data_IF_985925102566
#
_entry.id   IF_985925102566
#
_cell.length_a   1.000
_cell.length_b   1.000
_cell.length_c   1.000
_cell.angle_alpha   90.00
_cell.angle_beta   90.00
_cell.angle_gamma   90.00
#
_symmetry.space_group_name_H-M   'P 1'
#
loop_
_entity.id
_entity.type
_entity.pdbx_description
1 polymer ?
#
# COMPACT_ATOMS: atom_id res chain seq x y z
N UNK A 1 -11.66 -12.36 11.21
CA UNK A 1 -11.47 -11.89 10.76
C UNK A 1 -12.20 -10.68 10.30
N UNK A 2 -12.54 -10.69 9.13
CA UNK A 2 -13.20 -9.86 7.62
C UNK A 2 -14.59 -10.03 7.82
N UNK A 3 -15.11 -11.07 8.36
CA UNK A 3 -16.42 -10.93 9.25
C UNK A 3 -16.81 -9.98 10.30
N UNK A 4 -15.43 -10.13 11.42
CA UNK A 4 -15.62 -9.33 12.46
C UNK A 4 -15.39 -8.11 11.98
N UNK A 5 -14.40 -7.34 11.44
CA UNK A 5 -14.19 -5.86 10.84
C UNK A 5 -15.32 -5.38 9.92
N UNK A 6 -15.71 -6.18 8.87
CA UNK A 6 -16.78 -5.33 7.90
C UNK A 6 -18.14 -6.17 7.75
N UNK A 7 -18.25 -7.32 8.75
CA UNK A 7 -19.91 -8.10 7.93
C UNK A 7 -20.84 -7.31 8.52
N UNK A 8 -21.03 -6.58 9.81
CA UNK A 8 -22.08 -5.86 10.55
C UNK A 8 -22.50 -5.01 9.70
N UNK A 9 -21.41 -3.74 8.61
CA UNK A 9 -22.06 -2.81 8.11
C UNK A 9 -22.48 -2.88 7.19
N UNK A 10 -22.87 -1.58 6.98
CA UNK A 10 -24.23 -1.33 5.83
C UNK A 10 -23.26 -1.01 4.51
N UNK A 11 -23.72 -1.38 3.26
CA UNK A 11 -23.08 -1.19 2.11
C UNK A 11 -22.02 -0.21 1.76
N UNK A 12 -22.98 0.82 2.52
CA UNK A 12 -22.17 2.45 2.20
C UNK A 12 -20.65 2.37 3.71
N UNK A 13 -21.35 1.99 4.94
CA UNK A 13 -20.23 2.16 5.99
C UNK A 13 -19.20 1.33 5.72
N UNK A 14 -19.09 -0.06 4.80
CA UNK A 14 -18.12 -0.67 4.28
C UNK A 14 -17.49 0.22 3.24
N UNK A 15 -18.00 0.81 2.45
CA UNK A 15 -17.05 1.26 1.24
C UNK A 15 -16.70 2.49 1.83
N UNK A 16 -17.03 3.35 2.84
CA UNK A 16 -16.38 4.44 3.74
C UNK A 16 -14.89 4.00 4.37
N UNK A 17 -15.27 2.55 5.13
CA UNK A 17 -13.80 2.18 5.99
C UNK A 17 -12.79 1.69 4.75
N UNK A 18 -13.39 1.22 3.75
CA UNK A 18 -12.48 0.61 3.15
C UNK A 18 -11.63 1.71 1.76
N UNK A 19 -11.69 2.91 2.31
CA UNK A 19 -11.46 4.43 1.74
C UNK A 19 -10.50 4.70 2.90
N UNK A 20 -10.65 4.71 3.95
CA UNK A 20 -10.02 4.66 5.26
C UNK A 20 -8.94 3.87 5.41
N UNK A 21 -9.12 2.32 4.93
CA UNK A 21 -8.18 1.33 5.52
C UNK A 21 -7.14 1.30 4.27
N UNK A 22 -8.06 0.83 3.21
CA UNK A 22 -7.32 1.01 2.05
C UNK A 22 -5.96 1.91 1.24
N UNK A 23 -6.76 3.32 1.10
CA UNK A 23 -6.27 4.43 0.32
C UNK A 23 -5.88 5.26 1.48
N UNK A 24 -5.95 5.52 3.12
CA UNK A 24 -5.54 5.87 4.07
C UNK A 24 -6.27 7.60 3.86
N UNK A 25 -7.45 7.67 3.59
CA UNK A 25 -8.13 8.84 3.15
C UNK A 25 -9.29 8.42 3.10
N UNK A 26 -10.04 9.63 3.30
CA UNK A 26 -11.68 9.58 3.35
C UNK A 26 -12.02 9.28 1.77
N UNK A 27 -13.06 8.48 1.08
CA UNK A 27 -14.18 8.80 -0.22
C UNK A 27 -14.47 9.94 -0.38
N UNK A 28 -13.93 9.98 -0.97
CA UNK A 28 -15.47 11.00 -2.38
C UNK A 28 -16.61 10.61 -2.32
N UNK A 29 -17.76 11.55 -2.35
CA UNK A 29 -18.97 11.37 -2.14
C UNK A 29 -19.53 10.81 -3.36
N UNK A 30 -18.97 10.82 -4.81
CA UNK A 30 -19.30 10.17 -5.98
C UNK A 30 -18.60 8.59 -5.84
N UNK A 31 -17.36 8.62 -5.96
CA UNK A 31 -17.16 7.25 -5.32
C UNK A 31 -17.74 6.66 -3.72
N UNK A 32 -17.93 7.07 -2.64
CA UNK A 32 -18.88 5.98 -1.86
C UNK A 32 -20.14 5.86 -2.65
N UNK A 33 -20.37 6.72 -3.26
CA UNK A 33 -22.06 6.19 -3.86
C UNK A 33 -21.95 5.42 -5.15
N UNK A 34 -20.82 5.52 -5.46
CA UNK A 34 -20.59 4.57 -6.91
C UNK A 34 -20.58 3.12 -6.53
N UNK A 35 -19.62 2.70 -5.53
CA UNK A 35 -19.40 1.40 -4.97
C UNK A 35 -21.03 1.19 -4.25
N UNK A 36 -21.19 2.19 -2.82
CA UNK A 36 -22.62 1.60 -2.28
C UNK A 36 -23.76 1.27 -3.70
N UNK A 37 -24.15 1.85 -4.46
CA UNK A 37 -24.72 1.49 -5.53
C UNK A 37 -24.34 0.05 -6.40
N UNK A 38 -22.87 -0.49 -6.51
CA UNK A 38 -22.62 -1.51 -7.07
C UNK A 38 -23.01 -2.85 -5.86
N UNK A 39 -22.97 -2.39 -4.75
CA UNK A 39 -23.22 -3.57 -3.63
C UNK A 39 -24.59 -3.41 -3.54
N UNK A 40 -25.16 -2.72 -3.43
CA UNK A 40 -26.50 -2.37 -3.59
C UNK A 40 -27.74 -3.48 -4.53
N UNK A 41 -27.35 -2.81 -5.86
CA UNK A 41 -27.99 -3.73 -7.02
C UNK A 41 -26.79 -5.11 -7.01
N UNK A 42 -26.06 -5.85 -5.94
CA UNK A 42 -25.22 -7.07 -6.26
C UNK A 42 -24.78 -7.30 -6.88
N UNK A 43 -24.20 -6.00 -7.81
CA UNK A 43 -22.97 -6.46 -9.17
C UNK A 43 -21.86 -6.73 -9.14
N UNK A 44 -21.10 -6.22 -7.49
CA UNK A 44 -20.22 -6.82 -6.93
C UNK A 44 -20.09 -7.01 -5.53
N UNK A 45 -19.70 -8.61 -5.35
CA UNK A 45 -19.55 -8.58 -3.74
C UNK A 45 -18.79 -8.54 -3.07
N UNK A 46 -18.48 -8.09 -1.41
CA UNK A 46 -17.72 -6.81 -0.35
C UNK A 46 -16.08 -7.49 -0.85
N UNK A 47 -16.14 -8.90 -1.24
CA UNK A 47 -14.54 -9.21 -1.91
C UNK A 47 -14.09 -8.47 -3.10
N UNK A 48 -14.71 -8.46 -3.89
CA UNK A 48 -14.84 -8.19 -5.49
C UNK A 48 -14.51 -6.30 -5.18
N UNK A 49 -15.75 -6.08 -4.36
CA UNK A 49 -15.12 -4.43 -3.91
C UNK A 49 -13.34 -4.35 -3.84
N UNK A 50 -13.13 -4.77 -2.50
CA UNK A 50 -11.74 -4.14 -1.60
C UNK A 50 -10.73 -4.86 -3.03
N UNK A 51 -10.82 -5.96 -4.00
CA UNK A 51 -9.92 -6.19 -4.75
C UNK A 51 -9.47 -4.84 -5.44
N UNK A 52 -10.99 -4.39 -6.14
CA UNK A 52 -10.67 -3.46 -6.84
C UNK A 52 -10.15 -2.30 -6.30
N UNK A 53 -10.19 -1.87 -4.96
CA UNK A 53 -9.75 -0.97 -4.30
C UNK A 53 -8.29 -1.10 -4.18
N UNK A 54 -7.64 -2.73 -3.89
CA UNK A 54 -6.08 -2.69 -3.75
C UNK A 54 -5.25 -2.71 -5.23
N UNK A 55 -6.18 -3.03 -5.86
CA UNK A 55 -5.99 -2.80 -7.71
C UNK A 55 -5.57 -1.94 -7.71
N UNK A 56 -6.46 -0.71 -7.40
CA UNK A 56 -6.40 0.69 -7.96
C UNK A 56 -5.15 1.33 -8.22
N UNK A 57 -4.95 1.84 -9.28
CA UNK A 57 -3.79 2.84 -9.27
C UNK A 57 -3.31 3.64 -8.07
N UNK A 58 -4.57 4.12 -7.64
CA UNK A 58 -3.91 5.13 -6.09
C UNK A 58 -3.16 4.23 -5.34
N UNK A 59 -4.02 2.80 -4.81
CA UNK A 59 -3.40 2.25 -3.86
C UNK A 59 -1.64 1.39 -4.59
N UNK A 60 -1.68 1.35 -6.10
CA UNK A 60 -0.80 0.85 -6.65
C UNK A 60 0.50 2.28 -6.58
N UNK A 61 0.25 3.43 -6.63
CA UNK A 61 1.09 4.50 -6.59
C UNK A 61 1.48 4.23 -4.79
N UNK A 62 0.17 4.51 -4.17
CA UNK A 62 0.96 4.78 -2.80
C UNK A 62 1.58 3.79 -2.34
N UNK A 63 2.05 2.61 -2.31
CA UNK A 63 2.36 1.72 -2.17
C UNK A 63 4.07 1.14 -2.88
N UNK A 64 3.65 1.65 -4.23
CA UNK A 64 5.05 1.54 -5.33
C UNK A 64 6.61 2.08 -4.27
N UNK A 65 6.44 2.89 -3.87
CA UNK A 65 8.15 3.21 -2.83
C UNK A 65 8.11 2.47 -1.94
N UNK A 66 7.47 1.83 -1.21
CA UNK A 66 7.78 0.85 -0.13
C UNK A 66 8.07 -0.45 -0.27
N UNK A 67 6.90 -0.86 -1.56
CA UNK A 67 7.90 -2.38 -1.87
C UNK A 67 8.78 -1.65 -2.82
N UNK A 68 9.71 -0.82 -3.30
CA UNK A 68 10.83 -0.51 -4.28
C UNK A 68 12.16 -0.76 -2.92
N UNK A 69 11.33 -0.15 -2.10
CA UNK A 69 12.77 -0.31 -0.65
C UNK A 69 12.71 -1.42 0.00
N UNK A 70 11.41 -2.48 -0.31
CA UNK A 70 11.71 -3.70 0.41
C UNK A 70 12.40 -4.46 -0.31
N UNK A 71 12.41 -4.46 -1.71
CA UNK A 71 13.24 -5.00 -2.63
C UNK A 71 14.56 -4.85 -2.29
N UNK A 72 14.92 -3.71 -2.24
CA UNK A 72 16.49 -3.02 -2.66
C UNK A 72 17.05 -3.31 -1.22
N UNK A 73 16.48 -3.62 -0.22
CA UNK A 73 17.25 -4.03 0.86
C UNK A 73 17.28 -5.71 1.10
N UNK A 74 16.22 -6.26 0.76
CA UNK A 74 16.08 -7.20 0.89
C UNK A 74 17.51 -7.77 -0.43
N UNK A 75 17.49 -7.07 -1.77
CA UNK A 75 18.34 -7.79 -3.04
C UNK A 75 19.76 -7.42 -2.54
N UNK A 76 19.82 -5.98 -1.65
CA UNK A 76 21.23 -5.40 -1.78
C UNK A 76 22.02 -6.07 0.34
N UNK A 77 20.92 -6.20 1.15
CA UNK A 77 21.51 -6.38 2.47
C UNK A 77 20.96 -7.42 2.68
N UNK A 78 20.74 -8.82 1.96
CA UNK A 78 19.97 -9.75 2.28
C UNK A 78 19.00 -9.98 3.53
N UNK A 79 18.27 -8.49 4.02
CA UNK A 79 17.25 -8.25 5.31
C UNK A 79 16.19 -7.78 4.77
N UNK A 80 15.00 -7.69 5.58
CA UNK A 80 13.74 -6.95 5.54
C UNK A 80 14.41 -5.50 6.65
N UNK A 81 13.77 -4.33 5.73
CA UNK A 81 14.14 -3.06 6.20
C UNK A 81 12.96 -3.06 7.51
N UNK A 82 13.39 -1.89 8.42
CA UNK A 82 12.67 -1.74 9.30
C UNK A 82 11.31 -0.28 9.20
N UNK A 83 10.06 -0.64 9.90
CA UNK A 83 9.40 0.90 9.28
C UNK A 83 9.68 2.18 9.21
N UNK A 84 10.40 2.05 10.16
CA UNK A 84 11.50 3.83 9.92
C UNK A 84 11.94 3.67 8.33
N UNK A 85 13.19 2.49 7.97
CA UNK A 85 13.49 2.60 7.19
C UNK A 85 12.64 2.83 5.49
N UNK A 86 11.70 1.93 5.56
CA UNK A 86 10.68 2.32 4.62
C UNK A 86 10.33 3.76 4.37
N UNK A 87 9.21 4.11 5.59
CA UNK A 87 8.97 5.45 5.59
C UNK A 87 9.69 6.36 5.31
N UNK A 88 11.06 6.57 5.87
CA UNK A 88 12.27 7.27 5.25
C UNK A 88 12.35 7.46 3.27
N UNK A 89 12.71 6.28 3.05
CA UNK A 89 13.02 5.81 1.92
C UNK A 89 12.45 6.20 0.49
N UNK A 90 10.82 5.45 1.05
CA UNK A 90 9.39 5.21 0.26
C UNK A 90 9.36 6.67 -0.64
N UNK A 91 9.00 7.77 0.16
CA UNK A 91 8.62 9.25 -0.67
C UNK A 91 10.05 9.85 -1.72
N UNK A 92 11.50 8.98 -1.07
CA UNK A 92 12.44 9.60 -1.70
C UNK A 92 12.44 8.96 -3.06
N UNK A 93 12.16 7.34 -2.87
CA UNK A 93 12.42 6.72 -4.03
C UNK A 93 11.39 6.88 -5.14
N UNK A 94 10.14 7.56 -4.65
CA UNK A 94 9.21 8.11 -5.39
C UNK A 94 9.39 9.25 -6.16
N UNK A 95 9.87 10.71 -5.76
CA UNK A 95 10.65 11.51 -5.67
C UNK A 95 11.29 11.76 -6.38
N UNK A 96 12.78 10.80 -6.56
CA UNK A 96 13.88 11.28 -7.09
C UNK A 96 14.59 9.58 -7.90
N UNK A 97 13.59 8.69 -7.96
CA UNK A 97 14.08 7.52 -8.12
C UNK A 97 14.46 6.86 -7.73
N UNK A 98 15.26 5.31 -7.70
CA UNK A 98 15.97 4.55 -6.61
C UNK A 98 17.60 4.41 -6.53
N UNK A 99 18.33 5.21 -7.37
CA UNK A 99 19.47 5.97 -6.92
C UNK A 99 19.96 6.38 -5.77
N UNK A 100 19.60 7.03 -4.81
CA UNK A 100 19.93 8.02 -3.65
C UNK A 100 19.73 6.59 -2.71
N UNK A 101 19.22 5.34 -2.46
CA UNK A 101 18.89 4.45 -1.59
C UNK A 101 19.92 3.11 -2.04
N UNK A 102 19.94 3.19 -3.44
CA UNK A 102 20.93 2.18 -4.22
C UNK A 102 22.60 3.01 -3.58
N UNK A 103 23.07 4.21 -3.65
CA UNK A 103 24.20 4.53 -2.94
C UNK A 103 24.31 4.86 -1.30
N UNK A 104 22.94 4.99 -0.61
CA UNK A 104 23.09 4.68 0.86
C UNK A 104 23.18 3.45 0.89
N UNK A 105 22.81 2.45 0.59
CA UNK A 105 23.08 1.14 0.88
C UNK A 105 24.41 0.78 0.51
N UNK A 106 24.50 0.85 -0.75
CA UNK A 106 26.12 0.36 -0.70
C UNK A 106 27.26 0.90 0.07
N UNK A 107 26.60 1.99 0.42
CA UNK A 107 27.99 2.52 1.43
C UNK A 107 27.81 2.76 3.10
N UNK A 108 26.90 1.56 3.42
CA UNK A 108 26.61 1.09 4.68
C UNK A 108 26.96 -0.06 4.80
N UNK A 109 28.01 -0.59 6.15
CA UNK A 109 28.60 -1.23 6.78
C UNK A 109 28.07 -2.52 6.72
N UNK A 110 26.70 -2.87 6.43
CA UNK A 110 25.87 -3.61 6.73
C UNK A 110 26.21 -4.37 5.07
N UNK A 111 26.13 -3.48 4.35
CA UNK A 111 26.72 -3.58 2.56
C UNK A 111 27.99 -4.11 2.98
N UNK A 112 28.99 -3.53 3.50
CA UNK A 112 30.58 -3.95 3.49
C UNK A 112 30.86 -5.51 4.09
N UNK A 113 29.88 -5.25 4.91
CA UNK A 113 29.93 -7.06 5.75
C UNK A 113 29.52 -8.13 4.76
N UNK A 114 28.94 -8.30 3.79
CA UNK A 114 28.61 -9.21 2.47
C UNK A 114 29.52 -9.63 1.85
N UNK A 115 30.55 -8.76 1.47
CA UNK A 115 31.62 -8.41 0.43
C UNK A 115 32.76 -9.49 1.55
N UNK A 116 33.60 -10.59 0.98
CA UNK A 116 34.46 -11.14 1.59
C UNK A 116 35.76 -10.43 1.54
#
# INVERSE_FOLDING_TARGET
EFTARYGALTNRQFVEQIYRNVLGREGEASGIAYWTRQLDLRRKPRGQVMLNFSESSEYIRQTAGQVEVINLYTAMLRRIPTTDEVALWGPIVVASGRAPLIEHLLGSDAYDSRIP
#
